data_IF_999571149133
#
_entry.id   IF_999571149133
#
_cell.length_a   1.000
_cell.length_b   1.000
_cell.length_c   1.000
_cell.angle_alpha   90.00
_cell.angle_beta   90.00
_cell.angle_gamma   90.00
#
_symmetry.space_group_name_H-M   'P 1'
#
loop_
_entity.id
_entity.type
_entity.pdbx_description
1 polymer ?
#
# COMPACT_ATOMS: atom_id res chain seq x y z
N UNK A 1 25.36 -40.54 -37.30
CA UNK A 1 24.81 -39.85 -35.83
C UNK A 1 25.44 -38.79 -34.79
N UNK A 2 25.39 -37.94 -34.32
CA UNK A 2 25.48 -37.74 -33.09
C UNK A 2 24.52 -36.23 -32.75
N UNK A 3 23.48 -37.00 -32.11
CA UNK A 3 22.62 -36.14 -31.19
C UNK A 3 23.14 -35.23 -29.94
N UNK A 4 23.88 -34.83 -29.89
CA UNK A 4 24.66 -33.68 -28.97
C UNK A 4 24.10 -32.05 -28.80
N UNK A 5 22.29 -32.17 -28.62
CA UNK A 5 21.65 -30.83 -28.76
C UNK A 5 20.17 -31.01 -28.28
N UNK A 6 20.14 -31.09 -27.06
CA UNK A 6 18.93 -30.75 -26.53
C UNK A 6 18.55 -30.32 -25.27
N UNK A 7 19.75 -30.26 -24.08
CA UNK A 7 19.23 -30.19 -23.00
C UNK A 7 20.02 -29.34 -22.35
N UNK A 8 20.34 -28.52 -22.92
CA UNK A 8 21.36 -27.19 -22.21
C UNK A 8 20.00 -25.84 -22.30
N UNK A 9 19.64 -25.83 -23.48
CA UNK A 9 18.58 -24.62 -23.77
C UNK A 9 17.16 -24.52 -23.09
N UNK A 10 16.77 -25.39 -22.44
CA UNK A 10 15.68 -26.11 -21.80
C UNK A 10 16.00 -25.42 -20.35
N UNK A 11 16.93 -25.92 -19.93
CA UNK A 11 17.38 -25.51 -18.22
C UNK A 11 17.71 -24.26 -18.52
N UNK A 12 18.68 -23.28 -18.99
CA UNK A 12 18.83 -22.16 -19.07
C UNK A 12 17.62 -21.23 -19.07
N UNK A 13 16.93 -21.62 -20.05
CA UNK A 13 15.46 -20.18 -20.11
C UNK A 13 14.77 -20.67 -19.25
N UNK A 14 14.71 -21.80 -18.63
CA UNK A 14 13.88 -21.98 -17.06
C UNK A 14 14.45 -21.01 -16.22
N UNK A 15 15.82 -21.30 -16.01
CA UNK A 15 16.16 -20.51 -14.95
C UNK A 15 16.07 -19.21 -15.01
N UNK A 16 16.30 -18.37 -16.51
CA UNK A 16 16.46 -17.06 -16.53
C UNK A 16 14.43 -16.70 -16.38
N UNK A 17 13.47 -17.10 -16.96
CA UNK A 17 12.37 -17.30 -16.52
C UNK A 17 12.03 -17.17 -14.62
N UNK A 18 12.21 -18.21 -14.15
CA UNK A 18 12.67 -17.79 -12.80
C UNK A 18 12.93 -16.65 -12.31
N UNK A 19 14.45 -16.42 -12.55
CA UNK A 19 14.73 -15.27 -12.49
C UNK A 19 13.89 -14.02 -12.97
N UNK A 20 13.13 -13.87 -13.88
CA UNK A 20 12.40 -12.79 -13.90
C UNK A 20 11.28 -12.74 -13.41
N UNK A 21 10.39 -13.49 -13.07
CA UNK A 21 9.18 -14.01 -11.95
C UNK A 21 9.59 -13.49 -10.72
N UNK A 22 10.74 -13.71 -9.93
CA UNK A 22 11.22 -13.38 -8.93
C UNK A 22 11.22 -11.98 -8.52
N UNK A 23 12.00 -11.24 -9.74
CA UNK A 23 12.39 -9.99 -9.45
C UNK A 23 11.43 -9.13 -9.68
N UNK A 24 10.21 -10.02 -10.63
CA UNK A 24 8.91 -9.31 -10.83
C UNK A 24 8.28 -8.95 -9.28
N UNK A 25 7.86 -10.76 -8.65
CA UNK A 25 7.42 -10.49 -7.31
C UNK A 25 8.24 -9.65 -6.41
N UNK A 26 9.37 -9.70 -6.24
CA UNK A 26 9.43 -8.59 -5.33
C UNK A 26 9.55 -7.34 -5.50
N UNK A 27 9.35 -6.84 -6.82
CA UNK A 27 8.98 -5.62 -7.04
C UNK A 27 7.63 -5.29 -7.03
N UNK A 28 6.70 -6.06 -6.83
CA UNK A 28 5.30 -6.02 -6.60
C UNK A 28 5.51 -5.82 -4.80
N UNK A 29 5.99 -6.66 -4.41
CA UNK A 29 6.11 -6.67 -2.93
C UNK A 29 6.65 -5.39 -2.27
N UNK A 30 7.66 -5.19 -2.94
CA UNK A 30 8.28 -3.67 -2.59
C UNK A 30 7.56 -2.20 -2.87
N UNK A 31 6.60 -2.48 -3.93
CA UNK A 31 5.70 -1.50 -3.66
C UNK A 31 4.18 -1.69 -3.23
N UNK A 32 3.93 -2.89 -2.57
CA UNK A 32 3.47 -2.69 -1.46
C UNK A 32 3.36 -2.24 -0.49
N UNK A 33 4.82 -2.60 -0.37
CA UNK A 33 5.53 -2.36 1.55
C UNK A 33 5.45 -0.29 1.14
N UNK A 34 5.48 0.42 0.45
CA UNK A 34 5.78 1.55 0.03
C UNK A 34 4.30 2.15 -0.05
N UNK A 35 3.48 1.29 -0.24
CA UNK A 35 1.97 1.94 -0.30
C UNK A 35 1.20 2.38 0.69
N UNK A 36 1.68 1.15 1.92
CA UNK A 36 1.09 1.01 2.87
C UNK A 36 2.02 2.01 3.60
N UNK A 37 2.96 1.99 3.76
CA UNK A 37 3.65 3.31 4.88
C UNK A 37 3.25 4.63 4.19
N UNK A 38 2.90 5.29 2.92
CA UNK A 38 2.09 6.01 2.29
C UNK A 38 0.72 6.53 2.65
N UNK A 39 -0.01 4.75 2.84
CA UNK A 39 -1.57 4.91 3.85
C UNK A 39 -1.44 5.22 4.99
N UNK A 40 0.07 4.63 6.09
CA UNK A 40 -0.04 5.02 7.32
C UNK A 40 0.11 6.23 7.75
N UNK A 41 0.82 7.25 7.08
CA UNK A 41 1.27 8.53 6.83
C UNK A 41 -0.09 9.11 6.85
N UNK A 42 -0.61 9.22 5.55
CA UNK A 42 -2.11 9.83 5.76
C UNK A 42 -3.14 9.36 6.61
N UNK A 43 -3.51 8.27 7.09
CA UNK A 43 -4.06 7.80 7.77
C UNK A 43 -3.66 8.45 8.95
N UNK A 44 -2.32 9.16 9.66
CA UNK A 44 -2.56 9.83 10.94
C UNK A 44 -1.84 11.02 10.67
N UNK A 45 -1.88 11.70 9.59
CA UNK A 45 -2.27 12.93 9.07
C UNK A 45 -4.21 13.49 9.30
N UNK A 46 -4.70 12.91 8.72
CA UNK A 46 -6.12 12.69 8.96
C UNK A 46 -6.63 12.65 10.30
N UNK A 47 -6.30 11.57 11.24
CA UNK A 47 -6.79 11.73 12.42
C UNK A 47 -6.35 12.32 13.44
N UNK A 48 -4.76 13.14 13.12
CA UNK A 48 -4.60 14.35 13.66
C UNK A 48 -5.03 15.10 13.36
N UNK A 49 -5.74 15.93 12.28
CA UNK A 49 -6.43 16.57 11.83
C UNK A 49 -8.28 16.91 12.34
N UNK A 50 -8.53 15.54 12.66
CA UNK A 50 -9.62 15.24 12.86
C UNK A 50 -9.97 15.41 14.65
N UNK A 51 -8.95 14.87 15.23
CA UNK A 51 -8.72 15.34 16.70
C UNK A 51 -8.82 16.70 17.16
N UNK A 52 -8.02 17.51 15.83
CA UNK A 52 -7.58 19.32 16.09
C UNK A 52 -9.39 19.50 16.23
N UNK A 53 -10.22 18.95 14.97
CA UNK A 53 -11.82 19.52 15.07
C UNK A 53 -12.15 19.33 16.40
N UNK A 54 -12.13 17.88 16.88
CA UNK A 54 -13.15 17.40 17.88
C UNK A 54 -12.43 18.46 18.89
N UNK A 55 -11.96 18.68 19.08
CA UNK A 55 -11.15 19.40 20.07
C UNK A 55 -11.30 20.72 20.09
N UNK A 56 -11.91 21.69 18.63
CA UNK A 56 -12.61 22.80 18.64
C UNK A 56 -13.81 22.83 19.01
N UNK A 57 -14.87 21.58 18.71
CA UNK A 57 -15.76 21.80 18.78
C UNK A 57 -16.20 21.14 20.48
N UNK A 58 -15.57 20.62 20.79
CA UNK A 58 -15.37 20.18 22.69
C UNK A 58 -15.29 21.51 23.66
N UNK A 59 -14.70 22.71 23.02
CA UNK A 59 -14.80 23.20 23.84
C UNK A 59 -15.63 24.49 23.42
N UNK A 60 -15.97 24.88 22.26
CA UNK A 60 -17.31 25.63 21.65
C UNK A 60 -18.36 25.46 22.74
N UNK A 61 -18.52 24.21 22.55
CA UNK A 61 -19.98 23.27 23.63
C UNK A 61 -19.68 23.65 24.93
N UNK A 62 -18.38 23.91 25.42
CA UNK A 62 -18.07 24.10 26.88
C UNK A 62 -17.80 25.94 26.90
N UNK A 63 -18.82 26.91 26.03
CA UNK A 63 -18.39 27.98 25.81
C UNK A 63 -17.07 29.04 26.16
N UNK A 64 -15.95 28.41 25.42
CA UNK A 64 -13.97 28.70 25.61
C UNK A 64 -14.85 28.80 24.47
N UNK A 65 -14.29 30.60 24.07
CA UNK A 65 -13.36 30.90 22.85
C UNK A 65 -12.24 30.58 22.87
N UNK A 66 -11.83 30.31 21.90
CA UNK A 66 -10.65 29.13 21.29
C UNK A 66 -9.87 30.38 19.97
N UNK A 67 -9.36 31.24 20.54
CA UNK A 67 -8.07 32.22 19.66
C UNK A 67 -6.83 30.88 19.45
N UNK A 68 -6.96 30.44 17.96
CA UNK A 68 -5.79 29.80 17.47
C UNK A 68 -5.76 28.33 16.72
N UNK A 69 -7.28 28.15 17.04
CA UNK A 69 -7.31 26.58 16.55
C UNK A 69 -7.89 26.84 15.20
N UNK A 70 -6.94 27.00 14.16
CA UNK A 70 -7.34 27.16 12.41
C UNK A 70 -7.57 25.54 12.08
N UNK A 71 -9.06 24.95 12.89
CA UNK A 71 -9.21 24.22 12.47
C UNK A 71 -10.62 24.26 10.91
N UNK A 72 -10.25 23.98 10.16
CA UNK A 72 -11.15 24.17 8.70
C UNK A 72 -11.85 22.45 8.01
N UNK A 73 -13.12 22.29 7.76
CA UNK A 73 -13.80 21.74 7.62
C UNK A 73 -13.40 21.46 6.38
N UNK A 74 -13.22 22.12 5.00
CA UNK A 74 -12.22 21.95 3.80
C UNK A 74 -11.72 21.14 3.59
N UNK A 75 -10.19 21.58 4.78
CA UNK A 75 -9.07 20.20 4.72
C UNK A 75 -9.07 19.23 5.04
N UNK A 76 -9.88 18.98 6.25
CA UNK A 76 -10.31 17.35 6.90
C UNK A 76 -11.31 16.63 5.51
N UNK A 77 -11.91 17.33 4.90
CA UNK A 77 -12.77 16.60 3.48
C UNK A 77 -11.61 16.10 2.68
N UNK A 78 -10.28 17.19 1.97
CA UNK A 78 -8.93 17.01 1.65
C UNK A 78 -8.43 15.64 1.77
N UNK A 79 -8.21 15.63 3.32
CA UNK A 79 -7.37 14.92 4.00
C UNK A 79 -8.04 12.92 4.01
N UNK A 80 -9.46 13.21 3.85
CA UNK A 80 -10.20 11.64 4.25
C UNK A 80 -9.71 11.69 2.42
N UNK A 81 -10.06 12.02 1.66
CA UNK A 81 -10.23 12.33 0.11
C UNK A 81 -8.86 11.15 0.09
N UNK A 82 -7.33 11.85 0.30
CA UNK A 82 -6.22 11.41 0.04
C UNK A 82 -5.80 10.12 0.59
N UNK A 83 -6.46 10.11 1.93
CA UNK A 83 -6.27 9.14 2.39
C UNK A 83 -7.05 7.58 1.93
N UNK A 84 -8.62 8.03 1.59
CA UNK A 84 -9.44 6.77 0.72
C UNK A 84 -8.55 6.39 -0.45
N UNK A 85 -7.90 7.55 -1.28
CA UNK A 85 -7.29 7.07 -2.78
C UNK A 85 -5.67 6.43 -2.15
N UNK A 86 -5.15 6.56 -1.13
CA UNK A 86 -4.30 5.78 -0.99
C UNK A 86 -4.52 4.11 -0.48
N UNK A 87 -5.18 4.26 0.53
CA UNK A 87 -5.78 3.19 1.16
C UNK A 87 -6.49 2.26 -0.26
N UNK A 88 -7.25 2.67 -1.21
CA UNK A 88 -7.55 2.19 -2.79
C UNK A 88 -6.68 1.28 -3.45
N UNK A 89 -5.56 2.55 -3.33
CA UNK A 89 -4.08 1.80 -3.78
C UNK A 89 -3.56 0.68 -3.35
N UNK A 90 -3.62 0.92 -2.09
CA UNK A 90 -2.61 -0.51 -1.36
C UNK A 90 -4.00 -1.60 -1.57
N UNK A 91 -5.14 -2.02 -1.73
CA UNK A 91 -5.77 -2.63 -2.28
C UNK A 91 -6.06 -2.86 -3.55
N UNK A 92 -5.43 -2.02 -4.50
CA UNK A 92 -5.67 -2.39 -6.65
C UNK A 92 -3.64 -3.00 -6.00
N UNK A 93 -2.82 -2.83 -5.33
CA UNK A 93 -1.56 -3.49 -5.31
C UNK A 93 -1.65 -4.83 -4.78
N UNK A 94 -2.79 -4.75 -3.49
CA UNK A 94 -2.68 -6.16 -3.20
C UNK A 94 -3.26 -7.22 -3.80
N UNK A 95 -4.55 -6.98 -4.85
CA UNK A 95 -5.45 -7.69 -5.65
C UNK A 95 -4.45 -8.09 -6.88
N UNK A 96 -3.47 -7.31 -7.15
CA UNK A 96 -2.48 -7.98 -8.41
C UNK A 96 -1.06 -8.44 -7.83
N UNK A 97 -0.95 -8.32 -6.72
CA UNK A 97 0.12 -9.27 -5.93
C UNK A 97 -0.77 -10.68 -5.85
N UNK A 98 -1.68 -11.05 -5.40
CA UNK A 98 -2.37 -12.27 -5.11
C UNK A 98 -2.81 -13.00 -6.23
N UNK A 99 -3.20 -12.23 -7.73
CA UNK A 99 -3.19 -12.97 -9.22
C UNK A 99 -2.14 -13.12 -9.76
N UNK A 100 -1.21 -12.70 -9.05
CA UNK A 100 0.62 -12.86 -9.81
C UNK A 100 0.39 -14.39 -9.17
N UNK A 101 0.22 -14.42 -7.72
CA UNK A 101 0.95 -15.56 -6.57
C UNK A 101 0.05 -16.70 -7.47
N UNK A 102 -1.25 -16.69 -7.38
CA UNK A 102 -2.34 -17.57 -7.89
C UNK A 102 -2.19 -18.08 -9.40
N UNK A 103 -1.58 -17.08 -10.60
CA UNK A 103 -0.86 -17.61 -11.75
C UNK A 103 0.37 -18.58 -11.32
N UNK A 104 0.89 -18.11 -10.46
CA UNK A 104 1.95 -18.92 -10.95
C UNK A 104 2.46 -20.23 -9.90
N UNK A 105 1.79 -20.45 -9.11
CA UNK A 105 1.37 -21.23 -8.11
C UNK A 105 2.17 -21.01 -6.92
N UNK A 106 2.66 -19.90 -6.45
CA UNK A 106 2.86 -19.76 -4.84
C UNK A 106 2.06 -19.01 -4.18
N UNK A 107 2.15 -19.37 -3.39
CA UNK A 107 1.84 -18.85 -1.97
C UNK A 107 1.68 -17.42 -1.24
N UNK A 108 0.53 -16.70 -1.76
CA UNK A 108 0.29 -14.91 -1.16
C UNK A 108 1.27 -14.88 0.33
N UNK A 109 1.77 -14.58 0.38
CA UNK A 109 2.39 -13.74 1.73
C UNK A 109 1.93 -12.58 1.57
N UNK A 110 1.42 -11.95 2.30
CA UNK A 110 1.12 -10.57 2.86
C UNK A 110 2.46 -9.74 3.48
N UNK A 111 2.91 -8.91 2.87
CA UNK A 111 4.09 -8.52 3.63
C UNK A 111 3.90 -7.79 5.19
N UNK A 112 4.11 -7.83 5.81
CA UNK A 112 4.54 -7.64 7.50
C UNK A 112 4.67 -6.06 7.15
N UNK A 113 3.55 -5.26 6.91
CA UNK A 113 3.86 -4.16 7.58
C UNK A 113 2.19 -2.92 8.59
N UNK A 114 2.45 -3.56 9.42
CA UNK A 114 1.22 -3.39 9.87
C UNK A 114 0.00 -3.12 10.01
N UNK A 115 -0.87 -4.11 10.50
CA UNK A 115 -2.34 -4.79 10.11
C UNK A 115 -3.15 -3.53 10.73
N UNK A 116 -4.04 -3.04 10.13
CA UNK A 116 -5.25 -2.49 10.45
C UNK A 116 -5.49 -1.87 11.29
#
# INVERSE_FOLDING_TARGET
MNEADSASTSSSRMIILNEKYQRTFDRMRKRLELSKEIRNKKRQEYHKYKALGYRKWSALSMGKEIHGLKYKPKVEKKLKQEYVAVRNKVYGVRKELKKFTERHGLEFQEPNSDSD
#
